data_IF_363339302832
#
_entry.id   IF_363339302832
#
_cell.length_a   1.000
_cell.length_b   1.000
_cell.length_c   1.000
_cell.angle_alpha   90.00
_cell.angle_beta   90.00
_cell.angle_gamma   90.00
#
_symmetry.space_group_name_H-M   'P 1'
#
loop_
_entity.id
_entity.type
_entity.pdbx_description
1 polymer ?
#
# COMPACT_ATOMS: atom_id res chain seq x y z
N UNK A 1 -52.25 -10.40 6.93
CA UNK A 1 -51.58 -11.99 7.17
C UNK A 1 -50.05 -11.59 7.54
N UNK A 2 -49.27 -11.44 8.28
CA UNK A 2 -47.72 -11.72 8.05
C UNK A 2 -46.85 -12.68 8.43
N UNK A 3 -46.44 -13.88 8.12
CA UNK A 3 -45.90 -14.64 8.73
C UNK A 3 -44.47 -14.34 8.54
N UNK A 4 -43.68 -14.62 10.02
CA UNK A 4 -42.48 -14.36 10.40
C UNK A 4 -41.61 -15.37 10.36
N UNK A 5 -40.33 -15.63 9.75
CA UNK A 5 -39.26 -16.54 9.58
C UNK A 5 -38.19 -15.73 10.04
N UNK A 6 -37.82 -15.73 11.41
CA UNK A 6 -36.73 -15.56 12.00
C UNK A 6 -36.27 -17.04 12.17
N UNK A 7 -35.61 -17.69 11.18
CA UNK A 7 -34.27 -18.50 11.50
C UNK A 7 -33.08 -18.08 12.41
N UNK A 8 -32.96 -18.35 13.72
CA UNK A 8 -32.27 -18.34 14.33
C UNK A 8 -31.50 -19.78 13.59
N UNK A 9 -30.53 -19.43 13.05
CA UNK A 9 -29.37 -20.54 12.93
C UNK A 9 -27.99 -20.44 13.82
N UNK A 10 -27.72 -21.18 14.31
CA UNK A 10 -26.43 -20.54 15.07
C UNK A 10 -25.11 -20.82 14.01
N UNK A 11 -24.83 -20.32 13.35
CA UNK A 11 -23.44 -19.96 12.24
C UNK A 11 -22.74 -19.99 12.75
N UNK A 12 -22.13 -22.11 13.64
CA UNK A 12 -20.88 -22.18 13.99
C UNK A 12 -19.54 -21.57 12.84
N UNK A 13 -18.57 -20.76 13.63
CA UNK A 13 -18.16 -20.40 13.03
C UNK A 13 -16.71 -21.44 12.51
N UNK A 14 -16.50 -21.67 11.19
CA UNK A 14 -15.83 -22.20 10.09
C UNK A 14 -14.48 -22.23 11.26
N UNK A 15 -14.07 -21.82 11.80
CA UNK A 15 -12.51 -21.23 12.03
C UNK A 15 -12.75 -22.00 13.35
N UNK A 16 -13.99 -21.76 14.19
CA UNK A 16 -14.50 -22.75 15.36
C UNK A 16 -14.55 -23.93 14.98
N UNK A 17 -15.08 -24.03 13.79
CA UNK A 17 -14.98 -26.00 13.56
C UNK A 17 -13.42 -26.26 12.89
N UNK A 18 -12.83 -25.23 12.38
CA UNK A 18 -11.92 -25.90 12.00
C UNK A 18 -10.81 -26.48 13.49
N UNK A 19 -10.98 -25.48 14.38
CA UNK A 19 -10.15 -25.77 15.63
C UNK A 19 -10.60 -26.95 16.30
N UNK A 20 -11.59 -27.13 16.22
CA UNK A 20 -12.52 -28.01 17.12
C UNK A 20 -12.04 -29.59 16.24
N UNK A 21 -12.37 -29.44 14.87
CA UNK A 21 -11.73 -30.47 14.22
C UNK A 21 -10.46 -30.89 14.88
N UNK A 22 -9.59 -29.46 14.61
CA UNK A 22 -8.13 -30.11 14.55
C UNK A 22 -7.63 -30.58 15.82
N UNK A 23 -8.21 -29.59 17.02
CA UNK A 23 -8.35 -30.54 18.56
C UNK A 23 -8.92 -32.23 18.78
N UNK A 24 -10.01 -32.60 18.10
CA UNK A 24 -10.24 -33.40 17.99
C UNK A 24 -9.65 -34.76 17.40
N UNK A 25 -8.64 -34.02 15.91
CA UNK A 25 -7.57 -34.75 15.44
C UNK A 25 -6.49 -35.12 15.93
N UNK A 26 -6.07 -34.13 16.92
CA UNK A 26 -4.64 -33.67 17.39
C UNK A 26 -4.92 -35.33 18.79
N UNK A 27 -6.27 -35.77 19.44
CA UNK A 27 -6.32 -36.45 20.54
C UNK A 27 -6.69 -37.75 19.77
N UNK A 28 -6.73 -37.82 18.63
CA UNK A 28 -7.10 -39.24 17.50
C UNK A 28 -5.56 -39.74 16.62
N UNK A 29 -4.99 -38.41 16.47
CA UNK A 29 -3.47 -38.81 15.78
C UNK A 29 -2.35 -38.71 16.64
N UNK A 30 -2.48 -39.10 18.09
CA UNK A 30 -1.31 -39.79 19.34
C UNK A 30 -0.36 -40.83 18.49
N UNK A 31 -0.99 -41.31 17.47
CA UNK A 31 -0.35 -43.00 17.17
C UNK A 31 -0.39 -43.21 15.61
N UNK A 32 0.85 -42.16 14.69
CA UNK A 32 1.53 -42.65 13.95
C UNK A 32 2.67 -41.84 13.58
N UNK A 33 3.86 -42.35 12.62
CA UNK A 33 4.91 -41.96 13.17
C UNK A 33 5.24 -40.53 12.13
N UNK A 34 5.83 -39.24 11.83
CA UNK A 34 6.46 -39.16 11.22
C UNK A 34 6.04 -38.46 10.02
N UNK A 35 4.95 -37.95 9.72
CA UNK A 35 4.98 -36.89 8.38
C UNK A 35 4.18 -35.49 9.23
N UNK A 36 5.09 -34.27 8.52
CA UNK A 36 4.65 -33.61 8.94
C UNK A 36 3.63 -33.10 7.61
N UNK A 37 2.22 -33.40 7.66
CA UNK A 37 1.31 -33.25 6.45
C UNK A 37 0.75 -31.75 6.77
N UNK A 38 1.46 -30.62 5.45
CA UNK A 38 0.71 -29.63 5.45
C UNK A 38 -0.70 -29.85 4.57
N UNK A 39 -1.92 -28.87 6.01
CA UNK A 39 -2.96 -29.21 5.17
C UNK A 39 -3.72 -27.49 5.12
N UNK A 40 -4.58 -27.58 3.75
CA UNK A 40 -5.13 -26.20 2.94
C UNK A 40 -6.56 -26.45 2.93
N UNK A 41 -7.02 -25.27 3.63
CA UNK A 41 -8.81 -24.71 3.19
C UNK A 41 -9.30 -23.56 2.91
N UNK A 42 -10.21 -23.69 2.14
CA UNK A 42 -10.85 -22.53 1.48
C UNK A 42 -12.34 -22.23 1.66
N UNK A 43 -12.63 -21.70 2.29
CA UNK A 43 -14.10 -21.39 2.06
C UNK A 43 -14.42 -20.35 1.21
N UNK A 44 -15.33 -20.61 0.35
CA UNK A 44 -15.57 -19.77 -0.51
C UNK A 44 -16.56 -18.73 0.21
N UNK A 45 -17.64 -18.89 1.01
CA UNK A 45 -18.31 -18.58 1.71
C UNK A 45 -18.21 -16.95 2.52
N UNK A 46 -16.80 -17.22 2.86
CA UNK A 46 -16.29 -15.85 3.57
C UNK A 46 -14.80 -15.74 3.31
N UNK A 47 -14.32 -15.67 1.82
CA UNK A 47 -13.23 -15.46 1.26
C UNK A 47 -11.92 -16.03 2.25
N UNK A 48 -12.09 -17.02 3.05
CA UNK A 48 -10.91 -17.23 3.93
C UNK A 48 -10.29 -18.12 3.77
N UNK A 49 -8.77 -18.25 3.62
CA UNK A 49 -8.24 -19.40 2.72
C UNK A 49 -6.85 -19.58 4.84
N UNK A 50 -6.92 -20.91 4.88
CA UNK A 50 -5.93 -21.69 5.77
C UNK A 50 -4.88 -22.12 5.50
N UNK A 51 -3.71 -22.44 5.89
CA UNK A 51 -2.67 -23.03 5.70
C UNK A 51 -1.90 -23.55 6.96
N UNK A 52 -2.26 -24.99 7.54
CA UNK A 52 -1.54 -25.67 8.75
C UNK A 52 -0.18 -26.02 8.43
N UNK A 53 0.94 -25.67 9.32
CA UNK A 53 2.18 -25.43 8.92
C UNK A 53 2.94 -26.98 9.49
N UNK A 54 1.87 -27.69 10.45
CA UNK A 54 2.44 -28.51 11.21
C UNK A 54 3.38 -27.24 12.79
N UNK A 55 3.84 -28.46 13.75
CA UNK A 55 4.60 -28.06 14.84
C UNK A 55 3.22 -26.70 15.84
N UNK A 56 2.28 -26.52 15.39
CA UNK A 56 1.35 -25.73 15.45
C UNK A 56 1.66 -24.06 15.12
N UNK A 57 2.09 -23.48 14.00
CA UNK A 57 1.76 -23.03 13.31
C UNK A 57 0.63 -22.65 12.41
N UNK A 58 0.29 -21.83 12.13
CA UNK A 58 -0.93 -21.66 10.73
C UNK A 58 -1.11 -20.19 10.33
N UNK A 59 -1.32 -20.05 9.27
CA UNK A 59 -1.47 -18.90 8.01
C UNK A 59 -2.70 -18.70 8.09
N UNK A 60 -3.35 -17.69 8.22
CA UNK A 60 -5.01 -17.19 7.64
C UNK A 60 -5.17 -16.27 6.84
N UNK A 61 -5.48 -16.34 5.49
CA UNK A 61 -5.59 -14.57 4.68
C UNK A 61 -7.42 -14.75 5.05
N UNK A 62 -7.51 -13.83 6.18
CA UNK A 62 -8.88 -13.15 6.38
C UNK A 62 -10.03 -12.25 5.51
N UNK A 63 -8.71 -11.39 4.58
CA UNK A 63 -9.10 -11.09 3.07
C UNK A 63 -8.12 -10.85 2.45
N UNK A 64 -8.34 -11.03 1.21
CA UNK A 64 -6.87 -10.27 -0.06
C UNK A 64 -7.14 -11.88 -0.32
N UNK A 65 -7.40 -12.79 -0.40
CA UNK A 65 -7.09 -14.32 -1.44
C UNK A 65 -7.68 -14.38 -2.96
N UNK A 66 -9.54 -13.41 -2.85
CA UNK A 66 -9.92 -13.45 -3.47
C UNK A 66 -10.50 -12.08 -4.37
N UNK A 67 -9.56 -11.06 -3.95
CA UNK A 67 -10.03 -9.69 -4.05
C UNK A 67 -8.80 -8.76 -4.09
N UNK A 68 -8.84 -7.77 -4.64
CA UNK A 68 -7.30 -7.04 -4.78
C UNK A 68 -7.44 -5.78 -3.32
N UNK A 69 -6.94 -5.65 -2.68
CA UNK A 69 -7.24 -4.83 -1.39
C UNK A 69 -7.42 -5.33 -0.48
N UNK A 70 -7.64 -4.81 0.47
CA UNK A 70 -8.12 -4.85 2.15
C UNK A 70 -7.63 -6.19 2.22
N UNK A 71 -6.31 -6.27 2.77
CA UNK A 71 -5.47 -7.37 2.84
C UNK A 71 -5.23 -7.26 4.11
N UNK A 72 -5.73 -8.64 5.31
CA UNK A 72 -5.46 -9.50 6.31
C UNK A 72 -5.53 -10.54 6.23
N UNK A 73 -3.82 -11.10 6.86
CA UNK A 73 -3.05 -11.93 6.91
C UNK A 73 -2.90 -12.18 8.10
N UNK A 74 -3.04 -13.68 8.71
CA UNK A 74 -3.30 -13.98 10.37
C UNK A 74 -1.69 -14.94 10.27
N UNK A 75 -0.25 -14.75 10.79
CA UNK A 75 0.02 -16.14 11.36
C UNK A 75 0.15 -15.96 12.78
N UNK A 76 -0.10 -17.67 13.23
CA UNK A 76 -0.28 -17.96 14.39
C UNK A 76 0.31 -19.00 15.25
N UNK A 77 1.20 -19.56 16.08
CA UNK A 77 1.30 -20.18 17.15
C UNK A 77 0.35 -20.12 18.33
N UNK A 78 0.75 -21.22 18.93
CA UNK A 78 0.24 -21.66 20.32
C UNK A 78 -0.38 -20.52 21.36
N UNK A 79 0.87 -19.75 21.35
CA UNK A 79 0.89 -18.47 22.64
C UNK A 79 0.57 -17.15 21.64
N UNK A 80 1.07 -17.23 20.49
CA UNK A 80 1.25 -15.61 19.94
C UNK A 80 0.42 -15.48 18.60
N UNK A 81 0.09 -14.57 18.31
CA UNK A 81 -0.44 -14.18 16.66
C UNK A 81 -0.09 -13.02 16.06
N UNK A 82 0.55 -12.50 14.88
CA UNK A 82 0.65 -11.63 14.10
C UNK A 82 -0.37 -11.53 13.01
N UNK A 83 -0.69 -10.07 12.97
CA UNK A 83 -1.60 -9.75 11.46
C UNK A 83 -0.65 -9.05 10.78
N UNK A 84 -0.34 -9.25 9.77
CA UNK A 84 0.32 -8.47 8.33
C UNK A 84 -0.95 -7.93 7.63
N UNK A 85 -0.41 -6.74 7.81
CA UNK A 85 -1.69 -5.58 7.51
C UNK A 85 -3.18 -5.68 7.67
N UNK A 86 -3.70 -4.55 7.60
CA UNK A 86 -5.29 -4.65 7.74
C UNK A 86 -5.99 -3.63 7.43
N UNK A 87 -6.23 -3.83 5.71
CA UNK A 87 -6.47 -2.52 4.92
C UNK A 87 -8.34 -2.30 4.93
N UNK A 88 -8.54 -1.50 4.03
CA UNK A 88 -10.03 -1.19 4.39
C UNK A 88 -10.16 -1.94 2.65
N UNK A 89 -11.16 -2.18 2.55
CA UNK A 89 -11.30 -2.83 0.79
C UNK A 89 -11.44 -1.92 -0.02
N UNK A 90 -10.79 -1.64 -1.32
CA UNK A 90 -10.82 -0.97 -2.30
C UNK A 90 -12.27 -1.01 -2.86
N UNK A 91 -12.59 0.14 -3.35
CA UNK A 91 -14.06 0.49 -3.45
C UNK A 91 -14.38 -0.17 -5.17
N UNK A 92 -13.06 -0.36 -5.62
CA UNK A 92 -13.22 -0.62 -7.44
C UNK A 92 -13.69 -2.36 -7.86
N UNK A 93 -13.25 -3.10 -6.71
CA UNK A 93 -13.36 -4.65 -7.27
C UNK A 93 -14.58 -5.55 -6.55
N UNK A 94 -15.13 -4.56 -5.45
CA UNK A 94 -15.95 -5.31 -4.60
C UNK A 94 -17.06 -4.21 -4.07
N UNK A 95 -18.11 -4.32 -3.91
CA UNK A 95 -18.96 -3.14 -2.77
C UNK A 95 -18.24 -2.70 -1.69
N UNK A 96 -18.06 -1.22 -1.46
CA UNK A 96 -17.38 -0.52 -0.26
C UNK A 96 -17.85 -0.96 0.86
N UNK A 97 -17.38 -1.74 1.49
CA UNK A 97 -17.72 -2.43 2.86
C UNK A 97 -18.62 -1.08 4.13
N UNK A 98 -19.25 -1.27 4.67
CA UNK A 98 -20.12 -0.15 5.79
C UNK A 98 -19.21 -0.13 6.74
N UNK A 99 -18.67 0.73 7.29
CA UNK A 99 -18.25 1.46 8.95
C UNK A 99 -18.46 -0.14 9.57
N UNK A 100 -19.72 -0.49 9.61
CA UNK A 100 -20.36 -1.24 10.46
C UNK A 100 -20.47 -2.82 9.75
N UNK A 101 -19.83 -3.30 8.70
CA UNK A 101 -19.38 -4.60 8.07
C UNK A 101 -18.04 -4.42 8.74
N UNK A 102 -17.39 -3.49 8.61
CA UNK A 102 -15.42 -3.21 8.73
C UNK A 102 -15.24 -4.01 10.11
N UNK A 103 -16.11 -2.96 11.44
CA UNK A 103 -16.07 -2.96 12.34
C UNK A 103 -16.98 -4.76 12.98
N UNK A 104 -17.72 -5.56 12.46
CA UNK A 104 -17.78 -6.75 12.38
C UNK A 104 -16.93 -7.68 12.06
N UNK A 105 -16.11 -7.24 11.07
CA UNK A 105 -15.14 -8.08 10.47
C UNK A 105 -14.08 -8.10 11.47
N UNK A 106 -13.54 -6.91 12.37
CA UNK A 106 -12.32 -6.67 12.84
C UNK A 106 -12.44 -7.36 14.66
N UNK A 107 -14.30 -7.40 14.98
CA UNK A 107 -14.66 -8.17 16.39
C UNK A 107 -14.95 -9.49 16.25
N UNK A 108 -15.23 -9.63 15.17
CA UNK A 108 -14.81 -11.21 14.54
C UNK A 108 -13.57 -11.87 14.85
N UNK A 109 -12.47 -10.97 14.32
CA UNK A 109 -11.23 -11.47 14.41
C UNK A 109 -10.56 -11.67 15.60
N UNK A 110 -10.50 -10.51 16.13
CA UNK A 110 -10.23 -10.30 17.74
C UNK A 110 -11.35 -11.06 18.47
N UNK A 111 -12.47 -11.54 18.38
CA UNK A 111 -13.03 -12.32 19.29
C UNK A 111 -12.63 -13.42 19.27
N UNK A 112 -11.77 -14.02 18.33
CA UNK A 112 -11.60 -15.59 17.89
C UNK A 112 -9.84 -15.96 18.32
N UNK A 113 -9.95 -16.94 18.49
CA UNK A 113 -8.14 -17.36 19.14
C UNK A 113 -7.26 -16.85 19.45
N UNK A 114 -8.17 -16.18 20.46
CA UNK A 114 -6.98 -14.41 21.70
C UNK A 114 -6.36 -15.21 22.22
N UNK A 115 -4.59 -14.80 21.81
CA UNK A 115 -3.21 -15.51 22.39
C UNK A 115 -2.52 -14.22 23.18
N UNK A 116 -1.91 -14.55 24.25
CA UNK A 116 -1.13 -13.88 24.69
C UNK A 116 -0.33 -12.85 24.24
N UNK A 117 0.45 -13.18 23.13
CA UNK A 117 1.28 -12.15 22.60
C UNK A 117 0.35 -11.72 21.01
N UNK A 118 0.18 -10.59 20.91
CA UNK A 118 -0.99 -10.42 19.50
C UNK A 118 0.00 -8.62 19.19
N UNK A 119 0.29 -9.03 17.66
CA UNK A 119 0.01 -7.53 17.00
C UNK A 119 0.07 -7.32 15.52
N UNK A 120 -0.45 -5.93 15.24
CA UNK A 120 -0.62 -6.30 13.59
C UNK A 120 0.87 -5.19 13.15
N UNK A 121 1.20 -5.75 12.09
CA UNK A 121 2.31 -4.84 11.69
C UNK A 121 2.07 -4.76 9.79
N UNK A 122 2.08 -3.25 9.53
CA UNK A 122 1.89 -2.69 8.90
C UNK A 122 3.10 -3.07 7.31
N UNK A 123 2.80 -3.53 6.35
CA UNK A 123 3.93 -3.49 4.92
C UNK A 123 4.22 -1.97 4.57
N UNK A 124 3.05 -1.56 4.66
CA UNK A 124 3.33 0.65 3.62
C UNK A 124 1.82 0.94 4.09
N UNK A 125 1.98 1.93 3.89
CA UNK A 125 0.68 2.91 4.21
C UNK A 125 -0.40 3.11 3.48
N UNK A 126 -0.83 2.25 2.29
CA UNK A 126 -2.06 2.38 1.32
C UNK A 126 -3.09 2.01 2.37
N UNK A 127 -4.06 2.96 1.88
CA UNK A 127 -5.55 2.54 2.77
C UNK A 127 -5.78 1.33 2.82
N UNK A 128 -5.42 0.40 1.93
CA UNK A 128 -5.92 -1.19 1.41
C UNK A 128 -5.16 -2.30 2.45
N UNK A 129 -4.30 -1.93 3.49
CA UNK A 129 -3.66 -2.55 4.16
C UNK A 129 -3.22 -1.81 5.07
N UNK A 130 -3.62 -0.49 5.69
CA UNK A 130 -3.58 0.11 6.89
C UNK A 130 -4.85 0.22 7.28
N UNK A 131 -5.94 0.60 6.33
CA UNK A 131 -7.39 1.55 6.36
C UNK A 131 -8.16 1.07 7.50
N UNK A 132 -7.58 0.37 8.47
CA UNK A 132 -8.37 -0.72 9.62
C UNK A 132 -8.11 -0.03 10.95
N UNK A 133 -7.29 0.60 10.69
CA UNK A 133 -6.03 0.78 11.74
C UNK A 133 -6.83 1.12 13.34
N UNK A 134 -7.28 1.86 12.92
CA UNK A 134 -8.62 2.48 14.23
C UNK A 134 -9.68 2.05 14.87
N UNK A 135 -9.79 0.58 14.17
CA UNK A 135 -11.06 -0.07 14.95
C UNK A 135 -9.97 -1.81 15.55
N UNK A 136 -9.18 -1.66 15.21
CA UNK A 136 -7.81 -2.71 15.77
C UNK A 136 -7.66 -2.43 17.58
N UNK A 137 -8.29 -2.83 18.41
CA UNK A 137 -8.31 -2.99 20.14
C UNK A 137 -7.21 -2.26 20.60
N UNK A 138 -7.50 -1.27 21.19
CA UNK A 138 -6.44 -0.47 21.91
C UNK A 138 -4.69 -1.14 22.46
N UNK A 139 -5.38 -2.63 22.88
CA UNK A 139 -4.60 -3.22 24.09
C UNK A 139 -3.26 -3.93 22.64
N UNK A 140 -4.01 -4.06 21.57
CA UNK A 140 -3.07 -4.56 20.50
C UNK A 140 -1.80 -3.50 20.07
N UNK A 141 -0.59 -3.91 19.95
CA UNK A 141 0.10 -3.32 19.77
C UNK A 141 0.30 -3.02 17.92
N UNK A 142 0.54 -1.90 17.49
CA UNK A 142 0.45 -1.68 15.67
C UNK A 142 1.98 -1.32 15.36
N UNK A 143 2.46 -1.73 14.41
CA UNK A 143 3.66 -1.56 13.87
C UNK A 143 3.53 -1.37 12.52
N UNK A 144 4.47 0.01 11.91
CA UNK A 144 4.72 0.57 10.70
C UNK A 144 6.34 0.56 10.63
N UNK A 145 6.61 1.03 9.98
CA UNK A 145 7.86 1.77 9.19
C UNK A 145 7.82 2.82 9.70
N UNK A 146 9.56 3.53 10.02
CA UNK A 146 8.96 5.07 10.39
C UNK A 146 8.15 5.92 9.36
N UNK A 147 9.24 5.84 8.10
CA UNK A 147 8.82 6.49 7.11
C UNK A 147 7.16 6.74 6.41
N UNK A 148 6.19 5.34 6.76
CA UNK A 148 5.07 4.96 6.79
C UNK A 148 4.68 5.91 7.83
N UNK A 149 5.04 5.94 8.88
CA UNK A 149 4.00 6.38 10.05
C UNK A 149 4.22 7.84 10.02
N UNK A 150 5.66 8.48 9.50
CA UNK A 150 5.46 10.24 9.04
C UNK A 150 4.16 10.49 7.77
N UNK A 151 4.00 9.06 6.59
CA UNK A 151 3.13 9.66 5.91
C UNK A 151 1.66 9.68 6.57
N UNK A 152 1.66 8.60 6.91
CA UNK A 152 -0.01 8.50 8.19
C UNK A 152 -0.17 10.01 8.87
N UNK A 153 0.82 10.26 9.98
CA UNK A 153 0.34 11.38 10.16
C UNK A 153 0.23 12.85 9.62
N UNK A 154 1.24 13.29 8.62
CA UNK A 154 1.33 13.92 7.50
C UNK A 154 -0.44 13.91 6.66
N UNK A 155 -1.27 13.03 6.71
CA UNK A 155 -2.42 12.33 5.23
C UNK A 155 -3.15 12.93 6.72
N UNK A 156 -3.44 12.58 7.65
CA UNK A 156 -4.37 12.58 8.70
C UNK A 156 -4.35 13.68 9.52
N UNK A 157 -3.18 14.49 9.70
CA UNK A 157 -3.03 15.85 9.95
C UNK A 157 -3.38 17.06 9.07
N UNK A 158 -3.28 16.77 7.50
CA UNK A 158 -3.81 17.49 6.66
C UNK A 158 -5.33 17.11 6.61
N UNK A 159 -6.15 16.30 6.81
CA UNK A 159 -7.36 15.80 7.10
C UNK A 159 -8.19 16.48 7.83
N UNK A 160 -7.73 16.92 9.63
CA UNK A 160 -7.53 17.32 10.46
C UNK A 160 -7.47 18.81 10.12
N UNK A 161 -6.90 19.39 9.56
CA UNK A 161 -6.41 20.94 8.90
C UNK A 161 -7.92 20.51 8.20
N UNK A 162 -7.89 20.52 7.06
CA UNK A 162 -9.14 20.14 6.22
C UNK A 162 -10.67 20.66 7.21
N UNK A 163 -10.77 19.36 8.22
CA UNK A 163 -11.79 19.75 8.88
C UNK A 163 -12.12 20.73 9.67
N UNK A 164 -10.99 21.38 10.51
CA UNK A 164 -10.73 22.43 11.26
C UNK A 164 -11.63 23.22 10.11
N UNK A 165 -10.74 24.19 8.86
CA UNK A 165 -11.39 25.04 8.08
C UNK A 165 -12.90 24.78 8.33
N UNK A 166 -13.52 24.25 7.23
CA UNK A 166 -14.93 23.66 7.12
C UNK A 166 -15.87 23.56 8.56
N UNK A 167 -15.21 23.59 9.54
CA UNK A 167 -16.50 23.73 11.16
C UNK A 167 -16.58 25.05 11.14
N UNK A 168 -15.07 26.44 10.33
CA UNK A 168 -15.69 27.84 10.93
C UNK A 168 -16.55 28.18 9.63
N UNK A 169 -16.84 27.37 8.80
CA UNK A 169 -17.88 27.35 7.33
C UNK A 169 -19.16 26.82 7.56
N UNK A 170 -19.22 26.31 8.75
CA UNK A 170 -20.45 25.59 8.89
C UNK A 170 -20.60 23.72 8.49
N UNK A 171 -19.41 23.66 7.37
CA UNK A 171 -19.58 22.66 7.06
C UNK A 171 -19.30 20.97 7.75
N UNK A 172 -18.87 21.06 8.79
CA UNK A 172 -18.21 20.24 9.48
C UNK A 172 -18.74 20.38 10.79
N UNK A 173 -18.74 19.08 11.40
CA UNK A 173 -19.30 18.75 12.94
C UNK A 173 -18.19 18.44 13.76
N UNK A 174 -18.61 18.73 15.04
CA UNK A 174 -17.63 18.41 16.19
C UNK A 174 -17.46 16.75 16.37
N UNK A 175 -17.55 16.13 16.02
CA UNK A 175 -17.48 14.83 16.21
C UNK A 175 -16.64 14.55 14.82
N UNK A 176 -16.77 14.88 14.05
CA UNK A 176 -15.26 14.64 13.00
C UNK A 176 -14.31 14.93 13.08
N UNK A 177 -14.43 16.04 13.86
CA UNK A 177 -13.37 16.36 14.49
C UNK A 177 -12.59 15.48 15.53
N UNK A 178 -13.47 15.53 16.61
CA UNK A 178 -13.19 13.81 17.58
C UNK A 178 -12.52 13.05 16.84
N UNK A 179 -13.47 12.51 15.72
CA UNK A 179 -12.51 11.27 15.29
C UNK A 179 -11.47 11.51 14.30
N UNK A 180 -11.30 12.90 13.73
CA UNK A 180 -9.97 13.25 12.97
C UNK A 180 -8.95 12.92 14.28
N UNK A 181 -9.40 13.86 14.89
CA UNK A 181 -8.06 13.37 16.97
C UNK A 181 -7.48 12.10 17.54
N UNK A 182 -8.91 11.16 16.98
CA UNK A 182 -8.88 9.99 17.88
C UNK A 182 -7.44 9.30 16.61
N UNK A 183 -7.93 9.57 15.35
CA UNK A 183 -7.17 8.65 14.40
C UNK A 183 -5.75 8.66 14.29
N UNK A 184 -5.39 10.70 14.69
CA UNK A 184 -4.08 10.87 14.30
C UNK A 184 -3.37 10.44 15.99
N UNK A 185 -4.07 10.52 17.08
CA UNK A 185 -4.10 9.79 18.38
C UNK A 185 -3.17 8.47 18.24
N UNK A 186 -4.01 7.58 17.08
CA UNK A 186 -3.29 6.20 17.51
C UNK A 186 -2.45 6.04 16.88
N UNK A 187 -2.18 6.88 15.17
CA UNK A 187 -0.79 6.29 14.27
C UNK A 187 -0.05 7.32 14.77
N UNK A 188 -0.05 8.35 16.30
CA UNK A 188 1.29 8.63 16.86
C UNK A 188 1.79 7.94 17.91
N UNK A 189 0.98 6.63 18.43
CA UNK A 189 1.21 5.31 19.07
C UNK A 189 1.81 4.09 18.99
N UNK A 190 1.90 4.06 17.01
CA UNK A 190 2.55 2.97 16.19
C UNK A 190 4.18 3.24 17.02
N UNK A 191 4.33 1.90 16.97
CA UNK A 191 5.42 1.58 16.89
C UNK A 191 6.46 1.28 15.85
N UNK A 192 7.52 1.34 15.26
CA UNK A 192 8.38 1.56 14.55
C UNK A 192 9.40 0.60 14.72
N UNK A 193 9.99 -0.37 14.00
CA UNK A 193 11.46 -0.76 13.57
C UNK A 193 12.84 -0.19 13.56
N UNK A 194 13.73 -0.28 13.63
CA UNK A 194 15.14 0.18 13.61
C UNK A 194 15.35 -0.05 11.84
N UNK A 195 15.45 0.68 11.12
CA UNK A 195 15.42 0.86 9.70
C UNK A 195 17.37 0.40 9.39
N UNK A 196 17.51 -0.53 8.61
CA UNK A 196 18.50 -1.37 8.19
C UNK A 196 19.78 -0.03 7.56
N UNK A 197 20.38 -0.24 7.95
CA UNK A 197 21.56 0.40 6.94
C UNK A 197 21.86 -0.43 5.64
N UNK A 198 22.39 0.31 4.69
CA UNK A 198 22.52 -0.26 3.48
C UNK A 198 24.06 -1.32 3.57
N UNK A 199 23.63 -2.72 3.43
CA UNK A 199 24.50 -3.78 3.14
C UNK A 199 24.44 -4.07 4.79
N UNK A 200 23.72 -3.95 5.84
CA UNK A 200 23.32 -4.61 7.08
C UNK A 200 22.50 -5.23 6.97
N UNK A 201 22.55 -6.65 8.09
CA UNK A 201 21.38 -7.41 7.92
C UNK A 201 20.27 -6.96 8.88
N UNK A 202 18.95 -6.41 8.18
CA UNK A 202 17.60 -5.94 9.19
C UNK A 202 17.98 -6.97 10.64
N UNK A 203 17.56 -6.50 11.49
CA UNK A 203 17.23 -6.82 12.66
C UNK A 203 15.91 -7.43 12.83
N UNK A 204 15.89 -8.49 13.23
CA UNK A 204 14.21 -9.09 13.58
C UNK A 204 14.12 -8.34 15.11
N UNK A 205 12.86 -8.79 15.73
CA UNK A 205 12.26 -8.49 16.62
C UNK A 205 10.95 -9.51 17.25
N UNK A 206 10.75 -9.59 18.10
CA UNK A 206 9.81 -10.72 18.29
C UNK A 206 8.15 -9.84 19.09
N UNK A 207 7.22 -10.77 18.78
CA UNK A 207 6.22 -11.03 19.49
C UNK A 207 5.72 -11.90 19.80
N UNK A 208 5.98 -12.09 20.80
CA UNK A 208 5.88 -13.68 21.62
C UNK A 208 7.12 -14.31 21.42
N UNK A 209 6.27 -15.40 20.41
CA UNK A 209 7.25 -16.39 19.68
C UNK A 209 7.70 -16.50 18.20
N UNK A 210 7.04 -15.23 17.71
CA UNK A 210 6.90 -15.01 16.32
C UNK A 210 8.28 -13.92 16.25
N UNK A 211 9.35 -14.34 15.06
CA UNK A 211 10.63 -13.65 15.08
C UNK A 211 9.91 -12.66 13.38
N UNK A 212 10.06 -11.73 13.68
CA UNK A 212 9.61 -10.63 12.32
C UNK A 212 10.98 -10.24 11.81
N UNK A 213 11.81 -10.15 10.38
CA UNK A 213 12.69 -9.34 10.24
C UNK A 213 12.01 -8.72 8.89
N UNK A 214 12.02 -7.72 9.28
CA UNK A 214 12.12 -6.34 8.04
C UNK A 214 12.65 -6.11 6.70
N UNK A 215 12.68 -6.44 5.36
CA UNK A 215 12.89 -6.27 4.47
C UNK A 215 12.68 -4.71 3.61
N UNK A 216 13.30 -3.90 3.34
CA UNK A 216 12.54 -2.60 2.60
C UNK A 216 12.11 -3.22 0.87
N UNK A 217 11.21 -2.90 0.99
CA UNK A 217 10.76 -3.25 -0.71
C UNK A 217 10.38 -1.76 -1.82
N UNK A 218 10.67 -2.03 -2.68
CA UNK A 218 10.05 -1.32 -3.72
C UNK A 218 8.62 -1.11 -4.62
N UNK A 219 7.90 -0.04 -3.91
CA UNK A 219 6.48 0.09 -4.13
C UNK A 219 6.23 1.33 -4.35
N UNK A 220 4.79 1.95 -4.87
CA UNK A 220 4.36 3.12 -5.30
C UNK A 220 4.11 4.03 -4.17
N UNK A 221 4.40 3.81 -3.31
CA UNK A 221 4.66 4.56 -1.99
C UNK A 221 6.05 4.29 -0.92
N UNK A 222 6.08 5.38 -0.26
CA UNK A 222 7.60 5.20 0.63
C UNK A 222 7.34 4.29 1.45
N UNK A 223 8.79 3.76 2.00
CA UNK A 223 8.74 3.19 3.18
C UNK A 223 7.97 1.38 3.01
N UNK A 224 7.51 1.31 1.82
CA UNK A 224 6.95 0.06 1.84
C UNK A 224 8.33 -1.41 2.31
N UNK A 225 7.83 -2.71 2.84
CA UNK A 225 8.07 -3.43 3.49
C UNK A 225 7.77 -5.30 3.04
N UNK A 226 8.89 -5.96 3.22
CA UNK A 226 8.85 -7.60 2.89
C UNK A 226 8.82 -8.15 4.27
N UNK A 227 8.35 -9.19 4.75
CA UNK A 227 8.68 -9.78 6.32
C UNK A 227 9.31 -11.40 5.86
N UNK A 228 10.73 -11.65 6.29
CA UNK A 228 10.31 -12.79 7.25
C UNK A 228 9.84 -12.88 8.39
N UNK A 229 8.65 -14.02 8.91
CA UNK A 229 8.41 -14.41 10.07
C UNK A 229 9.05 -15.69 10.02
N UNK A 230 9.28 -15.68 11.33
CA UNK A 230 9.98 -17.17 11.66
C UNK A 230 9.17 -17.46 12.96
N UNK A 231 8.81 -18.65 13.13
CA UNK A 231 7.67 -19.37 13.99
C UNK A 231 8.11 -20.92 14.23
N UNK A 232 8.09 -21.48 15.38
CA UNK A 232 8.67 -22.79 15.88
C UNK A 232 9.28 -23.69 14.71
N UNK A 233 10.07 -23.29 14.09
CA UNK A 233 11.04 -23.91 13.41
C UNK A 233 10.23 -23.11 11.68
N UNK A 234 9.47 -23.07 11.21
CA UNK A 234 9.02 -22.51 10.36
C UNK A 234 9.42 -21.11 9.90
N UNK A 235 9.55 -20.85 8.33
CA UNK A 235 9.92 -19.25 7.85
C UNK A 235 8.92 -19.32 6.27
N UNK A 236 8.28 -17.87 6.90
CA UNK A 236 7.29 -17.27 6.20
C UNK A 236 7.85 -16.33 5.31
N UNK A 237 7.55 -15.80 4.52
CA UNK A 237 8.34 -14.92 3.31
C UNK A 237 6.97 -14.07 3.14
N UNK A 238 6.54 -12.88 3.41
CA UNK A 238 5.29 -11.43 2.85
C UNK A 238 6.10 -10.84 2.17
N UNK A 239 5.50 -10.46 1.24
CA UNK A 239 6.01 -10.16 0.28
C UNK A 239 5.78 -8.44 0.38
N UNK A 240 4.00 -8.00 1.03
CA UNK A 240 3.51 -7.30 0.75
C UNK A 240 3.59 -6.57 -1.03
N UNK A 241 2.96 -5.57 -0.61
CA UNK A 241 3.34 -5.09 -2.70
C UNK A 241 4.85 -4.21 -2.88
N UNK A 242 5.17 -4.79 -4.18
CA UNK A 242 6.76 -4.72 -4.27
C UNK A 242 6.28 -4.54 -6.06
N UNK A 243 7.73 -4.03 -6.49
CA UNK A 243 8.24 -4.15 -8.33
C UNK A 243 9.82 -4.13 -8.13
N UNK A 244 9.94 -4.44 -9.08
CA UNK A 244 11.53 -4.52 -9.67
C UNK A 244 12.57 -3.59 -10.37
N UNK A 245 11.35 -2.76 -11.10
CA UNK A 245 11.34 -1.74 -11.88
C UNK A 245 11.50 -0.02 -11.45
N UNK A 246 11.52 -0.48 -10.51
CA UNK A 246 11.37 1.06 -9.10
C UNK A 246 13.09 1.06 -9.21
N UNK A 247 13.86 2.42 -8.84
CA UNK A 247 15.43 2.63 -8.67
C UNK A 247 15.78 1.65 -7.29
N UNK A 248 14.59 1.27 -6.14
CA UNK A 248 14.86 0.83 -5.22
C UNK A 248 15.10 -1.15 -5.77
N UNK A 249 13.91 -1.09 -6.60
CA UNK A 249 13.88 -2.62 -7.28
C UNK A 249 15.20 -3.19 -7.19
N UNK A 250 15.68 -2.95 -8.33
CA UNK A 250 17.35 -3.16 -8.25
C UNK A 250 18.07 -4.36 -7.42
N UNK A 251 17.15 -3.50 -5.99
CA UNK A 251 17.97 -5.06 -5.11
C UNK A 251 16.89 -6.12 -4.77
N UNK A 252 15.71 -6.09 -5.31
CA UNK A 252 14.71 -7.48 -5.23
C UNK A 252 15.42 -8.72 -5.15
N UNK A 253 15.83 -9.35 -6.17
CA UNK A 253 16.42 -10.61 -6.31
C UNK A 253 17.60 -10.74 -5.81
N UNK A 254 18.28 -9.96 -5.45
CA UNK A 254 19.89 -10.19 -4.38
C UNK A 254 19.30 -11.00 -3.05
N UNK A 255 17.82 -9.38 -2.32
CA UNK A 255 17.69 -9.46 -0.84
C UNK A 255 16.89 -11.09 -0.96
N UNK A 256 16.36 -11.50 -1.76
CA UNK A 256 15.23 -13.06 -2.07
C UNK A 256 16.92 -13.82 -1.68
N UNK A 257 17.79 -14.00 -2.72
CA UNK A 257 18.56 -15.10 -2.80
C UNK A 257 19.71 -15.34 -1.46
N UNK A 258 19.54 -14.15 -1.05
CA UNK A 258 20.43 -13.75 0.31
C UNK A 258 19.77 -14.12 1.74
N UNK A 259 18.29 -14.19 1.59
CA UNK A 259 17.48 -14.25 2.69
C UNK A 259 16.10 -14.90 2.99
N UNK A 260 15.58 -15.45 1.44
CA UNK A 260 14.37 -16.25 1.23
C UNK A 260 14.36 -17.54 1.21
N UNK A 261 15.91 -18.10 1.40
CA UNK A 261 16.02 -19.41 1.08
C UNK A 261 15.21 -20.50 2.32
N UNK A 262 15.30 -21.78 2.01
CA UNK A 262 14.60 -22.27 2.70
C UNK A 262 12.99 -22.19 3.43
N UNK A 263 12.18 -21.33 2.37
CA UNK A 263 11.29 -20.87 3.17
C UNK A 263 9.92 -22.14 2.77
N UNK A 264 9.25 -22.09 3.67
CA UNK A 264 8.03 -23.29 3.84
C UNK A 264 6.95 -22.54 3.37
N UNK A 265 6.61 -20.89 3.63
CA UNK A 265 5.91 -20.72 2.32
C UNK A 265 6.08 -19.10 1.77
N UNK A 266 5.73 -18.94 0.61
CA UNK A 266 5.85 -17.45 0.27
C UNK A 266 4.15 -16.71 -0.14
N UNK A 267 4.10 -15.53 0.51
CA UNK A 267 3.08 -14.79 0.51
C UNK A 267 3.46 -14.01 -0.67
N UNK A 268 2.76 -13.72 -1.34
CA UNK A 268 3.12 -12.97 -2.53
C UNK A 268 1.72 -12.36 -3.29
N UNK A 269 2.02 -10.89 -3.79
CA UNK A 269 0.76 -10.04 -4.21
C UNK A 269 0.44 -10.88 -5.35
N UNK A 270 -0.77 -10.73 -6.30
CA UNK A 270 -1.47 -11.30 -7.48
C UNK A 270 -2.01 -10.11 -8.13
N UNK A 271 -1.91 -8.74 -7.98
CA UNK A 271 -2.81 -7.84 -8.95
C UNK A 271 -2.67 -7.57 -10.50
N UNK A 272 -1.20 -8.21 -10.75
CA UNK A 272 -1.29 -8.23 -12.30
C UNK A 272 -1.02 -9.71 -12.97
N UNK A 273 -1.08 -10.50 -12.13
CA UNK A 273 -1.45 -12.09 -12.83
C UNK A 273 -2.67 -12.26 -14.27
N UNK A 274 -3.35 -11.10 -14.01
CA UNK A 274 -4.44 -11.18 -15.49
C UNK A 274 -3.68 -10.43 -16.39
N UNK A 275 -2.73 -9.78 -16.00
CA UNK A 275 -2.37 -8.62 -16.55
C UNK A 275 -0.97 -8.97 -17.89
N UNK A 276 -0.72 -8.95 -19.17
CA UNK A 276 0.32 -9.26 -20.11
C UNK A 276 1.29 -8.11 -19.81
N UNK A 277 1.02 -6.81 -18.83
CA UNK A 277 1.56 -5.70 -19.13
C UNK A 277 3.39 -5.49 -19.13
N UNK A 278 3.95 -5.26 -20.29
CA UNK A 278 5.16 -5.06 -19.56
C UNK A 278 5.29 -3.98 -18.92
N UNK A 279 6.27 -3.85 -17.33
CA UNK A 279 6.92 -2.84 -16.93
C UNK A 279 7.91 -2.33 -17.16
N UNK A 280 7.92 -0.86 -17.89
CA UNK A 280 9.15 -0.19 -18.01
C UNK A 280 9.58 0.63 -17.16
N UNK A 281 11.26 0.74 -16.77
CA UNK A 281 11.85 0.71 -15.99
C UNK A 281 11.65 2.55 -15.57
N UNK A 282 11.83 3.13 -14.29
CA UNK A 282 11.67 4.40 -13.77
C UNK A 282 12.74 5.09 -14.46
N UNK A 283 13.55 4.36 -14.78
CA UNK A 283 15.08 5.19 -15.54
C UNK A 283 14.74 5.84 -17.20
N UNK A 284 13.63 4.58 -17.89
CA UNK A 284 12.98 4.88 -18.93
C UNK A 284 11.98 6.09 -18.48
N UNK A 285 10.84 5.57 -17.85
CA UNK A 285 9.99 7.24 -17.59
C UNK A 285 10.52 8.14 -17.42
N UNK A 286 11.59 8.42 -16.97
CA UNK A 286 12.38 9.22 -17.09
C UNK A 286 12.79 10.08 -17.88
N UNK A 287 13.51 9.51 -19.02
CA UNK A 287 13.53 9.47 -20.48
C UNK A 287 12.58 10.01 -21.05
N UNK A 288 11.28 9.41 -21.22
CA UNK A 288 10.53 9.74 -22.14
C UNK A 288 9.80 10.69 -21.82
N UNK A 289 9.35 10.92 -20.39
CA UNK A 289 9.23 12.52 -19.53
C UNK A 289 10.43 13.51 -20.10
N UNK A 290 11.26 13.40 -20.09
CA UNK A 290 12.50 14.66 -20.30
C UNK A 290 12.52 14.97 -21.89
N UNK A 291 11.80 14.22 -22.92
CA UNK A 291 11.65 13.71 -24.43
C UNK A 291 10.26 14.99 -24.35
N UNK A 292 9.19 14.47 -23.68
CA UNK A 292 7.78 15.62 -23.85
C UNK A 292 8.15 17.35 -23.03
N UNK A 293 8.73 17.04 -21.74
CA UNK A 293 9.21 18.28 -21.05
C UNK A 293 9.87 19.07 -21.81
N UNK A 294 10.96 18.83 -22.66
CA UNK A 294 11.55 19.43 -23.71
C UNK A 294 11.14 20.13 -24.89
N UNK A 295 9.81 19.71 -25.08
CA UNK A 295 9.19 20.02 -26.04
C UNK A 295 7.65 21.43 -26.22
N UNK A 296 7.73 21.20 -24.47
CA UNK A 296 6.69 22.02 -24.11
C UNK A 296 7.05 23.41 -23.09
N UNK A 297 6.55 24.62 -23.43
CA UNK A 297 7.31 25.32 -22.67
C UNK A 297 6.52 25.71 -20.99
N UNK A 298 5.20 25.18 -21.14
CA UNK A 298 4.58 24.61 -19.64
C UNK A 298 4.06 23.72 -19.62
N UNK A 299 4.66 22.78 -18.47
CA UNK A 299 4.27 21.38 -18.33
C UNK A 299 4.22 21.35 -16.83
N UNK A 300 2.74 20.04 -16.82
CA UNK A 300 2.17 20.06 -15.63
C UNK A 300 2.12 18.14 -15.79
N UNK A 301 2.84 17.82 -14.53
CA UNK A 301 2.76 16.44 -14.13
C UNK A 301 1.66 16.01 -13.17
N UNK A 302 0.76 15.11 -13.24
CA UNK A 302 -0.41 14.59 -12.39
C UNK A 302 0.52 13.50 -11.87
N UNK A 303 0.83 13.52 -10.82
CA UNK A 303 1.45 12.38 -10.25
C UNK A 303 0.84 12.02 -8.68
N UNK A 304 1.35 10.77 -8.20
CA UNK A 304 1.09 10.76 -6.39
C UNK A 304 2.10 11.18 -5.46
N UNK A 305 1.60 12.37 -4.67
CA UNK A 305 2.53 12.68 -3.74
C UNK A 305 3.71 11.79 -2.49
N UNK A 306 3.24 10.62 -3.03
CA UNK A 306 3.20 9.49 -1.65
C UNK A 306 4.75 8.71 -2.32
N UNK A 307 4.47 8.54 -3.79
CA UNK A 307 5.26 7.67 -4.96
C UNK A 307 7.16 8.37 -5.13
N UNK A 308 8.23 8.15 -3.80
CA UNK A 308 9.07 8.99 -4.26
C UNK A 308 9.66 8.59 -4.77
N UNK A 309 9.80 7.54 -5.85
CA UNK A 309 10.64 7.08 -6.79
C UNK A 309 10.12 7.83 -8.19
N UNK A 310 8.70 7.79 -8.60
CA UNK A 310 8.11 8.83 -9.66
C UNK A 310 8.62 10.33 -9.27
N UNK A 311 8.43 10.65 -7.88
CA UNK A 311 9.03 12.08 -7.70
C UNK A 311 10.11 12.27 -8.62
N UNK A 312 11.18 11.34 -8.23
CA UNK A 312 12.57 11.24 -8.23
C UNK A 312 12.45 11.08 -9.63
N UNK A 313 12.14 10.43 -10.46
CA UNK A 313 11.76 10.41 -11.95
C UNK A 313 11.22 11.50 -12.76
N UNK A 314 10.49 12.49 -11.90
CA UNK A 314 10.36 13.58 -12.65
C UNK A 314 10.91 14.44 -12.83
N UNK A 315 11.78 14.47 -10.90
CA UNK A 315 12.88 15.54 -10.51
C UNK A 315 14.37 15.66 -12.07
N UNK A 316 14.48 14.32 -11.99
CA UNK A 316 15.66 13.74 -12.96
C UNK A 316 15.15 13.86 -14.77
N UNK A 317 14.09 13.96 -15.08
CA UNK A 317 13.56 14.67 -16.17
C UNK A 317 13.40 15.93 -16.32
N UNK A 318 12.81 16.77 -15.33
CA UNK A 318 13.21 18.17 -15.64
C UNK A 318 14.93 18.64 -15.42
N UNK A 319 15.51 18.10 -14.82
CA UNK A 319 16.75 18.43 -14.67
C UNK A 319 17.55 18.27 -16.17
N UNK A 320 17.50 16.99 -16.93
CA UNK A 320 17.21 16.75 -18.23
C UNK A 320 17.27 17.71 -19.05
N UNK A 321 15.84 18.07 -19.16
CA UNK A 321 14.98 18.96 -19.89
C UNK A 321 15.57 20.73 -19.72
N UNK A 322 16.74 20.32 -18.21
CA UNK A 322 16.87 22.16 -18.21
C UNK A 322 15.86 22.72 -17.38
N UNK A 323 14.51 22.62 -16.61
CA UNK A 323 13.49 23.27 -16.65
C UNK A 323 13.46 23.49 -14.68
N UNK A 324 12.72 24.16 -14.66
CA UNK A 324 12.85 24.77 -12.89
C UNK A 324 11.71 23.59 -12.79
N UNK A 325 11.79 22.60 -11.32
CA UNK A 325 10.84 22.00 -10.80
C UNK A 325 10.33 22.98 -9.75
N UNK A 326 8.48 22.94 -9.22
CA UNK A 326 7.96 23.57 -9.05
C UNK A 326 6.89 22.60 -8.69
N UNK A 327 6.48 22.54 -7.44
CA UNK A 327 5.24 21.76 -6.50
C UNK A 327 4.03 22.44 -6.41
N UNK A 328 2.86 21.87 -6.12
CA UNK A 328 1.71 22.66 -5.62
C UNK A 328 1.16 21.77 -4.61
N UNK A 329 0.45 21.88 -3.22
CA UNK A 329 -0.36 21.01 -2.79
C UNK A 329 0.45 20.76 -1.61
N UNK A 330 -0.05 20.50 -0.43
CA UNK A 330 0.29 20.47 1.10
C UNK A 330 0.35 19.00 1.52
N UNK A 331 0.23 17.91 0.61
CA UNK A 331 1.02 16.78 0.69
C UNK A 331 2.20 16.37 0.14
N UNK A 332 2.18 16.94 -1.36
CA UNK A 332 3.71 17.20 -2.19
C UNK A 332 4.83 17.97 -1.35
N UNK A 333 4.35 19.35 -0.90
CA UNK A 333 5.21 19.42 -0.18
C UNK A 333 5.65 19.20 1.22
N UNK A 334 5.04 18.06 2.09
CA UNK A 334 5.53 17.66 3.21
C UNK A 334 5.65 16.16 3.00
N UNK A 335 5.53 15.91 1.74
CA UNK A 335 6.39 14.45 1.75
C UNK A 335 7.78 14.22 0.63
N UNK A 336 7.72 15.55 -0.18
CA UNK A 336 9.40 15.69 -0.15
C UNK A 336 10.20 16.50 0.66
N UNK A 337 9.78 16.88 1.98
CA UNK A 337 10.82 17.32 3.22
C UNK A 337 11.17 15.85 3.75
N UNK A 338 10.15 15.28 3.99
CA UNK A 338 9.80 13.99 4.54
C UNK A 338 10.97 12.84 4.11
N UNK A 339 11.34 12.72 2.07
CA UNK A 339 11.43 12.10 1.67
C UNK A 339 13.34 12.79 1.52
N UNK A 340 13.86 14.36 1.51
CA UNK A 340 14.99 14.74 1.70
C UNK A 340 15.31 14.69 3.20
N UNK A 341 14.79 14.47 3.90
CA UNK A 341 14.99 14.47 5.10
C UNK A 341 15.95 13.01 5.69
N UNK A 342 15.39 11.89 4.97
CA UNK A 342 15.65 10.20 5.52
C UNK A 342 16.90 9.90 4.61
N UNK A 343 16.33 10.51 2.70
CA UNK A 343 16.60 9.75 2.21
C UNK A 343 18.06 10.15 1.37
N UNK A 344 18.07 11.33 1.50
CA UNK A 344 18.94 11.90 0.60
C UNK A 344 20.65 11.37 0.46
N UNK A 345 21.25 11.49 1.71
CA UNK A 345 22.38 10.71 1.75
C UNK A 345 22.52 9.47 1.62
N UNK A 346 21.18 8.30 1.85
CA UNK A 346 21.09 6.75 1.27
C UNK A 346 21.25 6.52 -0.27
N UNK A 347 20.71 7.71 -1.11
CA UNK A 347 20.12 7.82 -2.57
C UNK A 347 21.38 8.04 -3.42
N UNK A 348 22.37 8.43 -2.63
CA UNK A 348 23.27 9.84 -3.96
C UNK A 348 22.67 10.94 -4.09
N UNK A 349 21.83 11.54 -3.53
CA UNK A 349 21.04 12.34 -3.67
C UNK A 349 19.75 12.45 -5.08
N UNK A 350 19.61 11.37 -5.35
CA UNK A 350 18.63 10.85 -6.03
C UNK A 350 16.82 11.09 -5.27
N UNK A 351 16.80 10.66 -4.30
CA UNK A 351 15.81 11.54 -3.12
C UNK A 351 15.84 12.36 -2.73
N UNK A 352 16.90 13.69 -2.63
CA UNK A 352 17.40 14.86 -2.39
C UNK A 352 15.96 15.88 -3.02
N UNK A 353 15.26 16.34 -2.22
CA UNK A 353 13.71 17.03 -3.43
C UNK A 353 14.37 18.32 -2.76
N UNK A 354 14.68 19.34 -3.65
CA UNK A 354 14.81 21.30 -3.68
C UNK A 354 13.47 21.63 -4.27
N UNK A 355 12.67 20.97 -4.40
CA UNK A 355 11.54 21.70 -4.95
C UNK A 355 10.76 22.87 -4.89
N UNK A 356 10.45 24.26 -6.06
CA UNK A 356 9.87 25.07 -5.42
C UNK A 356 8.27 25.18 -5.12
N UNK A 357 8.03 25.22 -4.21
CA UNK A 357 6.74 25.33 -3.39
C UNK A 357 5.86 26.52 -3.97
N UNK A 358 4.44 26.23 -4.72
CA UNK A 358 3.82 27.70 -5.36
C UNK A 358 2.73 27.36 -5.09
N UNK A 359 1.75 28.54 -4.60
CA UNK A 359 0.28 28.61 -4.51
C UNK A 359 -0.56 29.57 -5.18
N UNK A 360 -1.29 30.04 -4.95
CA UNK A 360 -2.14 30.32 -6.17
C UNK A 360 -1.76 32.45 -5.75
N UNK A 361 -1.53 32.80 -4.91
CA UNK A 361 -1.04 34.09 -4.04
C UNK A 361 0.48 34.14 -4.29
N UNK A 362 1.19 33.24 -4.85
CA UNK A 362 2.68 33.73 -4.74
C UNK A 362 3.37 34.43 -6.03
N UNK A 363 4.46 35.17 -5.58
CA UNK A 363 4.60 36.03 -7.03
C UNK A 363 5.59 35.95 -7.42
N UNK A 364 6.29 33.98 -7.67
CA UNK A 364 6.79 33.77 -8.52
C UNK A 364 5.77 33.12 -9.55
N UNK A 365 4.67 33.54 -9.41
CA UNK A 365 3.65 32.91 -10.55
C UNK A 365 4.37 33.67 -11.94
N UNK A 366 4.31 35.26 -11.55
CA UNK A 366 4.62 35.75 -12.85
C UNK A 366 6.02 35.25 -13.54
N UNK A 367 7.18 34.99 -12.87
CA UNK A 367 8.17 34.37 -13.44
C UNK A 367 7.87 32.79 -14.15
N UNK A 368 7.28 31.93 -13.49
CA UNK A 368 6.53 30.96 -14.27
C UNK A 368 6.49 30.97 -15.46
N UNK A 369 5.29 31.47 -15.25
CA UNK A 369 4.71 32.05 -16.88
C UNK A 369 5.68 33.09 -17.97
N UNK A 370 6.55 33.80 -17.33
CA UNK A 370 7.84 34.29 -18.38
C UNK A 370 8.65 33.10 -19.26
N UNK A 371 9.03 32.53 -18.24
CA UNK A 371 9.95 31.29 -18.53
C UNK A 371 9.67 30.05 -18.59
N UNK A 372 8.59 29.76 -18.24
CA UNK A 372 8.41 28.45 -18.61
C UNK A 372 8.40 27.65 -17.42
N UNK A 373 7.82 26.52 -17.28
CA UNK A 373 8.30 25.37 -15.73
C UNK A 373 7.26 24.11 -16.08
N UNK A 374 7.78 22.90 -15.01
CA UNK A 374 7.55 21.95 -14.88
C UNK A 374 7.02 21.78 -13.33
N UNK A 375 5.67 21.62 -12.93
CA UNK A 375 4.81 21.61 -12.40
C UNK A 375 4.21 20.21 -11.73
N UNK A 376 4.60 20.04 -10.19
CA UNK A 376 4.03 18.36 -9.66
C UNK A 376 2.66 18.87 -8.93
N UNK A 377 1.78 18.27 -9.65
CA UNK A 377 0.59 18.38 -9.07
C UNK A 377 -0.36 17.04 -8.78
N UNK A 378 -0.95 17.22 -7.99
CA UNK A 378 -2.08 15.99 -7.48
C UNK A 378 -3.41 16.48 -7.48
N UNK A 379 -4.41 15.80 -8.59
CA UNK A 379 -6.18 16.06 -8.63
C UNK A 379 -6.47 17.09 -7.64
N UNK A 380 -6.82 16.99 -6.39
CA UNK A 380 -7.04 18.58 -5.42
C UNK A 380 -6.35 20.10 -5.85
N UNK A 381 -6.01 20.09 -6.77
CA UNK A 381 -5.01 21.27 -6.70
C UNK A 381 -5.78 21.79 -8.62
N UNK A 382 -6.85 21.01 -9.06
CA UNK A 382 -7.34 21.26 -10.37
C UNK A 382 -7.51 22.76 -10.59
N UNK A 383 -8.64 23.59 -9.49
CA UNK A 383 -8.68 24.94 -9.60
C UNK A 383 -7.25 26.02 -9.78
N UNK A 384 -6.19 25.63 -8.87
CA UNK A 384 -4.82 26.42 -8.50
C UNK A 384 -4.58 26.22 -10.61
N UNK A 385 -4.21 25.13 -10.65
CA UNK A 385 -3.66 24.38 -12.37
C UNK A 385 -4.08 25.23 -13.20
N UNK A 386 -5.52 25.25 -13.49
CA UNK A 386 -6.49 25.75 -14.46
C UNK A 386 -6.06 27.77 -14.57
N UNK A 387 -5.96 28.11 -13.13
CA UNK A 387 -5.57 29.57 -12.53
C UNK A 387 -4.17 29.83 -13.52
N UNK A 388 -3.23 28.96 -13.37
CA UNK A 388 -1.69 29.34 -13.73
C UNK A 388 -1.65 28.73 -15.00
N UNK A 389 -2.25 27.93 -15.62
CA UNK A 389 -2.49 28.08 -16.75
C UNK A 389 -3.31 28.55 -17.96
N UNK A 390 -4.04 29.51 -17.22
CA UNK A 390 -5.41 30.10 -17.96
C UNK A 390 -4.52 31.57 -18.59
N UNK A 391 -5.06 31.89 -19.78
CA UNK A 391 -4.89 32.82 -20.95
C UNK A 391 -3.14 31.92 -21.61
N UNK A 392 -2.32 31.00 -21.08
CA UNK A 392 -1.48 30.48 -21.95
C UNK A 392 -1.49 29.59 -23.29
N UNK A 393 -0.80 29.71 -24.39
CA UNK A 393 -1.21 29.50 -25.74
C UNK A 393 -1.19 27.85 -25.66
N UNK A 394 -2.28 27.11 -25.32
CA UNK A 394 -2.83 26.15 -25.78
C UNK A 394 -1.42 25.33 -26.26
N UNK A 395 -0.98 25.57 -27.32
CA UNK A 395 -0.29 24.65 -28.24
C UNK A 395 1.40 24.33 -27.25
N UNK A 396 1.47 25.19 -26.06
CA UNK A 396 2.80 25.13 -25.63
C UNK A 396 2.65 24.87 -24.23
N UNK A 397 1.27 24.16 -23.49
CA UNK A 397 1.12 23.66 -22.36
C UNK A 397 0.98 22.25 -22.51
N UNK A 398 1.34 21.49 -21.96
CA UNK A 398 1.25 19.95 -21.90
C UNK A 398 1.00 19.78 -20.51
N UNK A 399 0.18 18.55 -20.31
CA UNK A 399 0.03 17.65 -19.30
C UNK A 399 0.28 15.91 -19.21
N UNK A 400 1.68 15.62 -18.27
CA UNK A 400 2.06 14.68 -18.48
C UNK A 400 0.88 13.43 -17.00
N UNK A 401 0.22 12.70 -17.55
CA UNK A 401 -0.72 12.09 -17.13
C UNK A 401 0.43 11.03 -16.65
N UNK A 402 1.10 10.76 -15.36
CA UNK A 402 1.46 10.03 -14.92
C UNK A 402 1.01 9.04 -13.29
N UNK A 403 -0.22 8.59 -13.87
CA UNK A 403 -1.19 7.92 -12.45
C UNK A 403 -1.85 6.59 -13.81
N UNK A 404 -2.22 5.96 -12.89
CA UNK A 404 -2.68 3.97 -13.56
C UNK A 404 -4.43 4.88 -14.49
N UNK A 405 -3.98 4.61 -15.56
CA UNK A 405 -4.85 4.82 -16.47
C UNK A 405 -6.83 4.41 -16.30
N UNK A 406 -6.60 3.45 -15.74
CA UNK A 406 -7.91 3.14 -15.13
C UNK A 406 -9.14 3.85 -14.28
N UNK A 407 -7.88 5.05 -13.79
CA UNK A 407 -8.78 5.87 -13.16
C UNK A 407 -9.69 6.86 -14.21
N UNK A 408 -9.24 7.20 -15.04
CA UNK A 408 -10.45 7.96 -16.51
C UNK A 408 -10.82 6.65 -17.01
N UNK A 409 -10.35 5.51 -17.52
CA UNK A 409 -10.98 4.63 -18.20
C UNK A 409 -11.90 3.68 -18.24
N UNK A 410 -11.75 3.03 -16.87
CA UNK A 410 -12.73 2.59 -16.12
C UNK A 410 -13.73 2.99 -15.69
N UNK A 411 -15.15 3.11 -15.52
CA UNK A 411 -16.34 3.80 -15.49
C UNK A 411 -16.40 3.84 -14.16
N UNK A 412 -16.57 2.77 -13.47
CA UNK A 412 -16.59 2.03 -11.97
C UNK A 412 -15.60 3.03 -11.21
N UNK A 413 -14.02 3.57 -11.59
CA UNK A 413 -13.11 4.60 -11.22
C UNK A 413 -13.84 5.86 -11.25
N UNK A 414 -14.31 6.36 -12.44
CA UNK A 414 -14.87 7.54 -12.61
C UNK A 414 -15.65 7.67 -12.01
N UNK A 415 -16.94 6.73 -11.46
CA UNK A 415 -17.96 7.31 -10.69
C UNK A 415 -17.25 7.70 -9.48
N UNK A 416 -16.40 6.91 -9.28
CA UNK A 416 -16.01 6.91 -7.45
C UNK A 416 -14.97 8.08 -7.49
N UNK A 417 -14.34 8.17 -8.34
CA UNK A 417 -13.38 9.70 -8.10
C UNK A 417 -13.25 10.34 -9.70
N UNK A 418 -14.11 11.11 -10.31
CA UNK A 418 -13.90 11.86 -11.00
C UNK A 418 -12.92 12.75 -11.61
N UNK A 419 -12.26 13.29 -10.37
CA UNK A 419 -10.79 13.93 -10.35
C UNK A 419 -9.75 13.70 -11.09
N UNK A 420 -9.70 12.55 -11.38
CA UNK A 420 -8.28 11.71 -12.56
C UNK A 420 -9.09 12.38 -13.73
N UNK A 421 -9.74 11.82 -14.19
CA UNK A 421 -10.26 12.52 -15.46
C UNK A 421 -10.95 13.89 -15.76
N UNK A 422 -11.56 14.55 -14.44
CA UNK A 422 -11.40 16.00 -14.72
C UNK A 422 -10.36 16.88 -15.15
N UNK A 423 -9.10 16.43 -14.40
CA UNK A 423 -8.11 16.96 -14.48
C UNK A 423 -7.22 16.57 -16.28
N UNK A 424 -7.44 15.70 -16.15
CA UNK A 424 -6.54 14.84 -17.40
C UNK A 424 -7.97 15.89 -18.99
N UNK A 425 -8.70 15.83 -18.69
CA UNK A 425 -9.84 16.91 -19.27
C UNK A 425 -9.91 18.32 -19.66
N UNK A 426 -8.99 18.54 -18.73
CA UNK A 426 -8.35 19.95 -18.30
C UNK A 426 -7.42 20.58 -19.37
N UNK A 427 -6.81 19.68 -20.56
CA UNK A 427 -5.70 20.16 -21.24
C UNK A 427 -6.02 19.09 -22.20
N UNK A 428 -5.55 20.34 -24.04
CA UNK A 428 -5.40 20.10 -24.69
C UNK A 428 -4.30 19.21 -25.21
N UNK A 429 -3.39 19.27 -24.85
CA UNK A 429 -2.14 18.01 -24.72
C UNK A 429 -2.00 17.24 -23.86
N UNK A 430 -1.57 16.22 -24.47
CA UNK A 430 -1.84 14.54 -22.57
C UNK A 430 -0.98 13.87 -23.33
N UNK A 431 -0.03 13.55 -22.65
CA UNK A 431 0.82 12.26 -22.76
C UNK A 431 0.34 11.39 -21.54
N UNK A 432 0.15 10.22 -21.67
CA UNK A 432 0.18 9.48 -20.73
C UNK A 432 1.84 8.32 -20.72
N UNK A 433 2.37 8.77 -19.20
CA UNK A 433 3.60 8.05 -19.06
C UNK A 433 3.86 7.40 -17.82
N UNK A 434 4.02 6.36 -17.85
CA UNK A 434 3.50 5.89 -16.66
C UNK A 434 3.79 3.87 -16.15
N UNK A 435 4.67 3.78 -15.00
CA UNK A 435 4.34 2.53 -14.96
C UNK A 435 3.87 1.56 -13.75
N UNK A 436 3.76 0.43 -13.68
CA UNK A 436 3.05 0.15 -12.30
C UNK A 436 3.32 0.14 -11.39
N UNK A 437 3.26 0.67 -10.50
CA UNK A 437 3.22 0.22 -8.75
C UNK A 437 3.34 -1.25 -8.35
N UNK A 438 2.97 -2.09 -8.89
CA UNK A 438 2.85 -3.57 -8.58
C UNK A 438 4.37 -3.99 -9.41
N UNK A 439 4.53 -5.66 -8.79
CA UNK A 439 5.38 -6.38 -10.02
C UNK A 439 4.50 -7.01 -11.20
N UNK A 440 5.51 -7.12 -12.26
CA UNK A 440 4.28 -7.94 -13.63
C UNK A 440 4.54 -9.07 -12.75
N UNK A 441 3.49 -9.79 -14.08
CA UNK A 441 3.33 -11.11 -13.89
C UNK A 441 5.13 -12.34 -14.03
N UNK A 442 5.15 -11.88 -15.24
CA UNK A 442 6.99 -12.08 -14.77
C UNK A 442 7.61 -11.85 -13.73
N UNK A 443 7.57 -11.12 -12.94
CA UNK A 443 8.25 -11.16 -12.12
C UNK A 443 7.88 -11.87 -10.90
N UNK A 444 7.12 -11.76 -10.90
CA UNK A 444 5.98 -12.34 -9.61
C UNK A 444 6.20 -14.00 -9.84
N UNK A 445 6.46 -14.59 -11.19
CA UNK A 445 7.20 -15.69 -11.45
C UNK A 445 8.24 -15.98 -11.37
N UNK A 446 9.00 -14.91 -11.19
CA UNK A 446 10.65 -14.82 -10.97
C UNK A 446 11.15 -14.89 -9.56
N UNK A 447 9.79 -14.35 -8.58
CA UNK A 447 10.27 -14.37 -7.51
C UNK A 447 9.77 -15.70 -6.54
N UNK A 448 8.87 -16.42 -7.29
CA UNK A 448 9.13 -17.86 -6.81
C UNK A 448 9.93 -18.56 -7.13
N UNK A 449 10.69 -18.66 -8.52
CA UNK A 449 11.25 -19.44 -9.01
C UNK A 449 12.21 -19.29 -7.90
N UNK A 450 13.22 -18.16 -7.22
CA UNK A 450 14.55 -17.62 -6.83
C UNK A 450 13.71 -18.26 -5.40
N UNK A 451 12.75 -17.37 -4.85
CA UNK A 451 12.43 -18.40 -3.39
C UNK A 451 12.52 -19.93 -2.89
N UNK A 452 11.73 -20.37 -4.40
CA UNK A 452 11.26 -21.99 -4.16
C UNK A 452 11.02 -22.14 -2.98
N UNK A 453 9.43 -22.25 -2.75
CA UNK A 453 9.35 -22.09 -1.14
C UNK A 453 8.28 -23.52 -1.82
N UNK A 454 8.28 -24.27 -0.43
CA UNK A 454 6.89 -25.47 -0.30
C UNK A 454 5.73 -25.24 -0.64
N UNK A 455 5.28 -23.65 -0.27
CA UNK A 455 4.08 -23.54 -0.95
C UNK A 455 4.31 -21.88 -1.10
N UNK A 456 3.17 -21.57 -2.00
CA UNK A 456 3.00 -20.19 -2.41
C UNK A 456 1.33 -19.83 -2.32
N UNK A 457 1.16 -18.57 -1.37
CA UNK A 457 -0.45 -17.86 -0.87
C UNK A 457 -0.18 -16.78 -1.60
N UNK A 458 -1.20 -16.36 -2.83
CA UNK A 458 -0.99 -15.46 -3.36
C UNK A 458 -2.38 -14.75 -2.94
N UNK A 459 -1.76 -13.23 -2.84
CA UNK A 459 -2.97 -12.46 -1.99
C UNK A 459 -2.86 -11.25 -3.03
N UNK A 460 -4.18 -10.25 -2.69
CA UNK A 460 -4.01 -9.01 -3.38
C UNK A 460 -4.06 -9.54 -5.23
N UNK A 461 -5.22 -10.21 -5.64
CA UNK A 461 -5.47 -10.60 -6.82
C UNK A 461 -6.82 -10.93 -6.92
N UNK A 462 -7.21 -10.77 -8.07
CA UNK A 462 -8.66 -11.36 -9.01
C UNK A 462 -8.99 -12.63 -8.39
N UNK A 463 -10.49 -13.24 -7.94
CA UNK A 463 -10.47 -14.40 -7.68
C UNK A 463 -9.97 -15.39 -8.65
N UNK A 464 -10.14 -15.00 -9.85
CA UNK A 464 -9.79 -15.90 -11.19
C UNK A 464 -8.54 -15.71 -11.46
N UNK A 465 -7.45 -15.04 -11.17
CA UNK A 465 -6.39 -14.58 -11.44
C UNK A 465 -5.64 -16.14 -11.38
N UNK A 466 -4.21 -16.86 -11.83
CA UNK A 466 -3.48 -17.99 -11.85
C UNK A 466 -2.29 -17.93 -12.03
N UNK A 467 -1.50 -18.31 -10.99
CA UNK A 467 -0.01 -18.35 -11.22
C UNK A 467 0.44 -18.77 -12.46
#
# INVERSE_FOLDING_TARGET
MAGDYYATGNVECVLCKFISLYNNRLQNDAMTDGQDSMYEEFSRARNVYAVQLGDGVSIVVHRGIDQIGGCITEISTKSSRVFVDFGQNLPDYMEPTTPEQDRALVNEIFGQNIKPHQAVIYTHAHDDHVGLFDLIPSDVPQYIGKGGKELLITKYGLVLDVHKRRLKDTESNEDTLSEDRRRLRIIKHFRTWKRSKPNIQPKAFMIGDISITPFRSCHSIYDSYMFLIQAAGKRIWHTGDYREHGYLGKNLYSTLENYATDVDVLITEGITLKRDDECIQESEVSERMACAISSYKYVVVLASATDIERLATIKEAAKKAHKELYITGAMLSRTTSIFSHREARASGGLFDFHPQYVREQDEKIAQMRSVGFVLISGTSQLSFVKTLCGGLPSSEVLLIYSAWDGYYKDPSQVRRNPAFKDFREAFSNVVDIHTSGHASRSTIKKVIEIVNPHHVVCIHREADAVL
#
